data_IF_920886228208
#
_entry.id   IF_920886228208
#
_cell.length_a   1.000
_cell.length_b   1.000
_cell.length_c   1.000
_cell.angle_alpha   90.00
_cell.angle_beta   90.00
_cell.angle_gamma   90.00
#
_symmetry.space_group_name_H-M   'P 1'
#
loop_
_entity.id
_entity.type
_entity.pdbx_description
1 polymer ?
#
# COMPACT_ATOMS: atom_id res chain seq x y z
N UNK A 1 -4.17 5.44 8.15
CA UNK A 1 -4.70 4.83 9.41
C UNK A 1 -5.48 6.56 9.69
N UNK A 2 -5.05 7.57 10.02
CA UNK A 2 -5.20 8.91 10.27
C UNK A 2 -5.65 9.39 11.75
N UNK A 3 -4.80 8.65 12.23
CA UNK A 3 -5.23 8.78 13.95
C UNK A 3 -4.38 9.95 14.03
N UNK A 4 -5.17 11.45 14.43
CA UNK A 4 -5.20 12.30 14.76
C UNK A 4 -4.56 12.41 16.61
N UNK A 5 -3.61 13.02 16.88
CA UNK A 5 -2.91 12.95 18.16
C UNK A 5 -2.31 14.39 18.53
N UNK A 6 -2.14 15.01 19.88
CA UNK A 6 -1.27 16.17 20.44
C UNK A 6 -0.24 15.63 21.09
N UNK A 7 0.20 16.04 22.27
CA UNK A 7 1.44 15.92 22.69
C UNK A 7 0.75 14.74 23.85
N UNK A 8 2.28 13.85 24.58
CA UNK A 8 2.30 12.75 25.00
C UNK A 8 1.10 12.91 26.37
N UNK A 9 0.09 12.52 26.80
CA UNK A 9 0.37 10.88 26.19
C UNK A 9 -0.74 10.47 25.12
N UNK A 10 -1.02 11.38 24.06
CA UNK A 10 -2.14 11.94 23.17
C UNK A 10 -1.81 11.60 21.92
N UNK A 11 -0.64 11.26 21.78
CA UNK A 11 0.39 10.38 20.79
C UNK A 11 0.06 9.10 20.40
N UNK A 12 -0.22 8.40 22.01
CA UNK A 12 0.18 6.91 21.83
C UNK A 12 -1.12 6.45 22.37
N UNK A 13 -2.30 7.09 21.50
CA UNK A 13 -3.74 6.31 21.91
C UNK A 13 -3.92 4.65 21.24
N UNK A 14 -4.91 4.08 21.79
CA UNK A 14 -4.95 2.71 20.90
C UNK A 14 -5.56 2.60 19.50
N UNK A 15 -4.51 1.88 19.12
CA UNK A 15 -5.25 1.63 17.25
C UNK A 15 -6.64 1.23 17.45
N UNK A 16 -7.18 2.00 16.15
CA UNK A 16 -8.67 2.14 15.86
C UNK A 16 -9.00 1.26 14.92
N UNK A 17 -8.74 -0.06 15.17
CA UNK A 17 -9.06 -1.07 13.62
C UNK A 17 -10.50 -0.59 13.20
N UNK A 18 -10.86 -1.30 12.20
CA UNK A 18 -11.63 -1.49 11.21
C UNK A 18 -12.33 0.51 11.35
N UNK A 19 -11.90 1.48 11.71
CA UNK A 19 -12.52 2.33 11.72
C UNK A 19 -10.92 3.73 10.87
N UNK A 20 -10.01 3.16 10.70
CA UNK A 20 -9.19 3.98 9.97
C UNK A 20 -9.25 4.58 8.89
N UNK A 21 -8.87 5.85 8.60
CA UNK A 21 -8.98 6.51 6.89
C UNK A 21 -8.52 5.45 5.86
N UNK A 22 -9.42 5.00 4.96
CA UNK A 22 -8.90 4.12 3.75
C UNK A 22 -7.88 4.72 3.05
N UNK A 23 -8.55 6.07 2.60
CA UNK A 23 -7.38 6.54 1.41
C UNK A 23 -6.37 6.22 1.92
N UNK A 24 -5.77 6.94 3.21
CA UNK A 24 -4.73 6.99 3.76
C UNK A 24 -4.04 5.66 3.46
N UNK A 25 -4.54 4.81 4.19
CA UNK A 25 -4.16 3.16 4.15
C UNK A 25 -3.92 2.64 2.72
N UNK A 26 -4.69 3.13 1.64
CA UNK A 26 -4.21 2.79 0.23
C UNK A 26 -3.59 3.32 -0.11
N UNK A 27 -3.15 4.69 -0.08
CA UNK A 27 -1.81 5.61 -0.74
C UNK A 27 -0.52 4.48 -0.12
N UNK A 28 -0.73 4.91 1.58
CA UNK A 28 0.34 4.28 2.02
C UNK A 28 1.40 2.96 1.57
N UNK A 29 -0.06 1.79 1.00
CA UNK A 29 0.29 0.85 0.46
C UNK A 29 0.92 1.05 -0.93
N UNK A 30 -0.07 1.64 -1.58
CA UNK A 30 0.59 2.04 -2.84
C UNK A 30 1.98 2.21 -2.58
N UNK A 31 2.00 3.25 -2.01
CA UNK A 31 3.61 3.66 -1.83
C UNK A 31 4.98 3.12 -1.55
N UNK A 32 4.45 2.14 -0.94
CA UNK A 32 5.26 0.56 -0.40
C UNK A 32 5.10 -0.04 -0.76
N UNK A 33 4.72 -0.53 -1.74
CA UNK A 33 4.76 -1.64 -3.06
C UNK A 33 5.24 -0.83 -3.79
N UNK A 34 5.47 0.48 -4.64
CA UNK A 34 6.08 1.14 -5.39
C UNK A 34 7.60 0.94 -4.69
N UNK A 35 8.04 1.31 -3.87
CA UNK A 35 9.52 1.56 -2.80
C UNK A 35 10.00 0.09 -2.83
N UNK A 36 8.86 -1.00 -2.91
CA UNK A 36 9.40 -2.13 -3.35
C UNK A 36 10.28 -2.92 -4.78
N UNK A 37 9.16 -2.27 -5.31
CA UNK A 37 9.29 -2.56 -6.79
C UNK A 37 10.31 -2.34 -7.37
N UNK A 38 10.91 -1.00 -6.86
CA UNK A 38 12.04 -0.03 -7.98
C UNK A 38 13.12 -0.24 -6.72
N UNK A 39 14.25 -0.87 -6.86
CA UNK A 39 15.38 -0.64 -6.22
C UNK A 39 15.69 0.58 -5.97
N UNK A 40 15.61 1.26 -7.28
CA UNK A 40 16.54 2.39 -6.99
C UNK A 40 15.65 3.76 -5.80
N UNK A 41 14.41 3.17 -5.72
CA UNK A 41 13.62 4.43 -4.15
C UNK A 41 14.81 4.47 -3.11
N UNK A 42 15.07 2.99 -2.84
CA UNK A 42 15.37 2.16 -1.55
C UNK A 42 17.27 2.46 -1.80
N UNK A 43 17.71 2.03 -2.81
CA UNK A 43 19.26 2.09 -3.08
C UNK A 43 20.24 2.95 -3.37
N UNK A 44 19.27 3.62 -4.24
CA UNK A 44 19.98 4.89 -5.61
C UNK A 44 20.49 5.92 -4.73
N UNK A 45 21.52 6.64 -5.22
CA UNK A 45 21.80 7.86 -5.24
C UNK A 45 20.39 8.57 -5.23
N UNK A 46 20.90 9.99 -5.29
CA UNK A 46 19.88 11.16 -4.72
C UNK A 46 20.41 12.88 -5.41
N UNK A 47 19.81 13.31 -6.25
CA UNK A 47 20.18 14.22 -7.07
C UNK A 47 19.06 15.56 -7.06
N UNK A 48 18.95 16.58 -6.60
CA UNK A 48 18.10 17.48 -6.22
C UNK A 48 17.65 18.11 -7.43
N UNK A 49 16.92 18.00 -8.45
CA UNK A 49 16.32 19.12 -9.90
C UNK A 49 15.64 20.57 -9.13
N UNK A 50 16.13 21.41 -9.61
CA UNK A 50 15.75 22.90 -9.45
C UNK A 50 14.33 22.77 -10.05
N UNK A 51 13.43 23.21 -9.24
CA UNK A 51 11.69 24.01 -9.88
C UNK A 51 11.94 25.43 -9.84
N UNK A 52 11.25 26.03 -10.99
CA UNK A 52 10.95 27.22 -10.77
C UNK A 52 9.86 28.21 -9.69
N UNK A 53 9.57 27.06 -8.93
CA UNK A 53 8.12 27.14 -7.88
C UNK A 53 8.92 26.04 -6.63
N UNK A 54 8.46 27.56 -5.71
CA UNK A 54 8.85 27.00 -4.31
C UNK A 54 7.77 26.22 -3.84
N UNK A 55 6.18 25.87 -4.57
CA UNK A 55 5.76 24.37 -3.66
C UNK A 55 5.91 22.96 -4.31
N UNK A 56 7.19 23.44 -5.31
CA UNK A 56 7.50 22.31 -6.12
C UNK A 56 8.59 21.40 -5.94
N UNK A 57 9.07 20.35 -5.14
CA UNK A 57 10.18 19.34 -4.89
C UNK A 57 10.29 18.20 -5.63
N UNK A 58 11.09 18.40 -6.39
CA UNK A 58 12.01 17.44 -7.39
C UNK A 58 13.09 17.06 -7.33
N UNK A 59 13.50 15.73 -7.16
CA UNK A 59 14.60 14.73 -7.48
C UNK A 59 15.04 13.73 -8.01
N UNK A 60 15.72 13.76 -8.30
CA UNK A 60 16.36 12.27 -8.99
C UNK A 60 16.74 11.08 -7.74
N UNK A 61 16.51 9.80 -8.21
CA UNK A 61 16.82 8.49 -7.44
C UNK A 61 17.59 7.96 -8.63
N UNK A 62 18.66 7.56 -8.41
CA UNK A 62 19.42 6.79 -9.45
C UNK A 62 20.59 5.97 -9.32
N UNK A 63 20.81 4.77 -10.02
CA UNK A 63 21.76 3.90 -9.85
C UNK A 63 22.53 3.39 -11.40
N UNK A 64 23.40 2.39 -11.40
CA UNK A 64 23.99 2.69 -12.68
C UNK A 64 22.86 1.87 -14.14
N UNK A 65 21.71 1.49 -12.95
CA UNK A 65 20.70 0.93 -14.57
C UNK A 65 19.09 1.60 -14.51
N UNK A 66 18.85 2.04 -12.89
CA UNK A 66 17.44 2.78 -13.17
C UNK A 66 17.61 3.95 -12.49
N UNK A 67 16.59 4.59 -12.86
CA UNK A 67 15.78 6.08 -12.81
C UNK A 67 14.55 5.99 -12.53
N UNK A 68 14.65 6.93 -11.41
CA UNK A 68 13.36 7.36 -11.09
C UNK A 68 13.58 9.19 -10.25
N UNK A 69 12.26 9.88 -10.89
CA UNK A 69 12.12 11.37 -10.59
C UNK A 69 10.96 11.47 -10.05
N UNK A 70 10.90 11.77 -8.83
CA UNK A 70 10.09 12.04 -8.01
C UNK A 70 9.42 13.55 -7.96
N UNK A 71 8.44 13.85 -8.10
CA UNK A 71 8.18 15.17 -8.00
C UNK A 71 6.62 15.61 -6.99
N UNK A 72 6.78 16.56 -5.98
CA UNK A 72 5.57 16.84 -4.74
C UNK A 72 5.38 18.24 -5.19
N UNK A 73 3.76 18.25 -5.39
CA UNK A 73 3.69 19.29 -5.02
C UNK A 73 2.93 19.53 -3.95
N UNK A 74 3.18 20.76 -2.64
CA UNK A 74 3.15 21.01 -1.30
C UNK A 74 2.38 22.05 -1.69
N UNK A 75 1.56 22.77 -2.43
CA UNK A 75 0.70 24.11 -2.93
C UNK A 75 -0.71 23.39 -2.96
N UNK A 76 -1.20 24.87 -3.11
CA UNK A 76 -3.07 24.25 -3.25
C UNK A 76 -3.51 24.64 -4.21
N UNK A 77 -2.70 24.71 -5.38
CA UNK A 77 -3.03 24.90 -6.37
C UNK A 77 -2.43 24.07 -7.41
N UNK A 78 -3.26 23.44 -8.74
CA UNK A 78 -2.94 22.33 -9.54
C UNK A 78 -1.63 23.40 -10.06
N UNK A 79 -0.92 22.63 -11.09
CA UNK A 79 0.46 22.84 -11.68
C UNK A 79 0.63 22.37 -12.56
N UNK A 80 1.11 22.77 -13.75
CA UNK A 80 1.45 22.52 -14.94
C UNK A 80 3.06 22.61 -15.23
N UNK A 81 3.68 21.32 -14.88
CA UNK A 81 5.26 21.53 -14.83
C UNK A 81 5.94 21.20 -16.04
N UNK A 82 7.33 22.14 -16.64
CA UNK A 82 7.89 21.27 -17.21
C UNK A 82 9.45 21.22 -16.06
N UNK A 83 10.28 20.15 -16.04
CA UNK A 83 11.08 20.21 -16.09
C UNK A 83 12.54 19.61 -16.92
N UNK A 84 13.36 20.20 -17.11
CA UNK A 84 15.03 19.96 -17.66
C UNK A 84 15.63 19.27 -16.78
N UNK A 85 16.26 18.32 -17.01
CA UNK A 85 17.57 17.67 -16.52
C UNK A 85 18.58 17.14 -17.94
N UNK A 86 20.05 17.66 -17.51
CA UNK A 86 20.63 16.97 -18.29
C UNK A 86 20.87 15.68 -18.79
N UNK A 87 20.51 14.76 -17.82
CA UNK A 87 20.61 13.05 -18.12
C UNK A 87 18.95 13.02 -19.06
N UNK A 88 18.12 13.61 -19.12
CA UNK A 88 16.72 13.56 -19.79
C UNK A 88 17.66 13.12 -21.72
N UNK A 89 17.09 12.44 -22.00
CA UNK A 89 17.46 11.75 -23.73
C UNK A 89 16.08 12.50 -24.16
N UNK A 90 15.78 12.57 -25.38
CA UNK A 90 14.77 12.84 -25.97
C UNK A 90 14.16 11.86 -27.08
N UNK A 91 12.75 11.93 -26.74
CA UNK A 91 11.96 9.91 -26.81
C UNK A 91 12.56 8.98 -26.24
N UNK A 92 12.68 9.27 -24.83
CA UNK A 92 12.95 8.31 -23.87
C UNK A 92 11.49 8.87 -23.33
N UNK A 93 10.76 7.19 -22.24
CA UNK A 93 9.59 7.66 -21.88
C UNK A 93 9.86 6.86 -21.02
N UNK A 94 9.14 7.92 -19.91
CA UNK A 94 8.95 7.79 -18.42
C UNK A 94 7.06 7.51 -18.23
N UNK A 95 7.05 6.48 -17.11
CA UNK A 95 6.06 6.25 -16.70
C UNK A 95 5.72 6.98 -15.27
N UNK A 96 4.41 7.30 -15.12
CA UNK A 96 3.94 7.43 -13.41
C UNK A 96 3.78 6.16 -12.69
N UNK A 97 4.32 5.65 -11.67
CA UNK A 97 4.26 4.51 -11.07
C UNK A 97 3.52 4.32 -10.28
N UNK A 98 2.23 5.38 -9.97
CA UNK A 98 1.35 5.52 -9.46
C UNK A 98 0.17 4.78 -10.40
N UNK A 99 -0.05 5.91 -11.41
CA UNK A 99 -1.10 5.60 -12.51
C UNK A 99 -0.92 4.80 -14.06
N UNK A 100 0.14 4.58 -14.19
CA UNK A 100 0.59 3.92 -15.14
C UNK A 100 0.54 5.06 -16.55
N UNK A 101 0.43 6.49 -16.10
CA UNK A 101 0.47 7.26 -17.58
C UNK A 101 1.63 7.70 -17.72
N UNK A 102 1.95 7.28 -19.31
CA UNK A 102 3.22 7.96 -20.22
C UNK A 102 3.54 8.75 -20.18
N UNK A 103 4.63 9.95 -20.43
CA UNK A 103 5.27 10.95 -20.57
C UNK A 103 6.46 10.56 -21.24
N UNK A 104 6.70 11.67 -22.47
CA UNK A 104 7.42 11.50 -23.16
C UNK A 104 8.64 12.59 -23.35
N UNK A 105 9.65 12.48 -22.96
CA UNK A 105 10.55 13.47 -22.89
C UNK A 105 11.04 14.10 -24.06
N UNK A 106 10.52 15.35 -24.52
CA UNK A 106 10.92 16.55 -25.63
C UNK A 106 12.06 17.37 -25.28
N UNK A 107 12.80 17.61 -26.04
CA UNK A 107 13.99 19.06 -26.16
C UNK A 107 14.41 18.84 -24.77
N UNK A 108 14.80 17.71 -24.32
CA UNK A 108 15.55 17.63 -23.03
C UNK A 108 14.36 18.06 -21.51
N UNK A 109 13.37 18.02 -22.08
CA UNK A 109 12.30 17.80 -21.02
C UNK A 109 11.10 16.96 -20.44
N UNK A 110 10.66 17.18 -19.34
CA UNK A 110 9.24 16.60 -19.69
C UNK A 110 8.45 17.28 -18.83
N UNK A 111 6.77 17.46 -19.42
CA UNK A 111 6.01 17.86 -19.27
C UNK A 111 4.75 17.49 -18.85
N UNK A 112 3.90 17.76 -17.61
CA UNK A 112 3.36 16.90 -16.80
C UNK A 112 2.34 17.90 -16.14
N UNK A 113 1.27 17.38 -15.72
CA UNK A 113 0.22 17.69 -14.76
C UNK A 113 0.23 17.43 -13.42
N UNK A 114 0.34 18.35 -12.20
CA UNK A 114 0.28 17.63 -11.08
C UNK A 114 -0.67 18.35 -9.94
N UNK A 115 -1.65 17.70 -8.97
CA UNK A 115 -2.48 18.30 -8.27
C UNK A 115 -2.05 19.12 -6.95
N UNK A 116 -3.02 19.67 -6.78
CA UNK A 116 -2.52 20.26 -5.01
C UNK A 116 -2.11 19.52 -4.47
N UNK A 117 -1.05 19.18 -3.24
CA UNK A 117 -1.02 18.21 -2.00
C UNK A 117 -0.68 17.10 -2.58
N UNK A 118 -0.08 16.96 -3.83
CA UNK A 118 -0.22 15.31 -4.47
C UNK A 118 1.45 15.22 -5.12
N UNK A 119 1.96 14.21 -5.17
CA UNK A 119 2.91 13.76 -5.42
C UNK A 119 3.22 12.67 -7.31
N UNK A 120 4.09 12.70 -7.98
CA UNK A 120 3.89 11.64 -8.95
C UNK A 120 6.06 11.35 -8.87
N UNK A 121 5.63 10.07 -9.11
CA UNK A 121 6.62 9.27 -9.04
C UNK A 121 7.17 8.21 -10.78
N UNK A 122 7.84 9.06 -11.40
CA UNK A 122 8.74 8.66 -12.55
C UNK A 122 9.40 7.27 -12.75
N UNK A 123 9.21 6.32 -13.51
CA UNK A 123 10.31 5.34 -13.48
C UNK A 123 10.69 5.00 -14.84
N UNK A 124 11.65 4.56 -15.40
CA UNK A 124 11.52 4.07 -16.83
C UNK A 124 11.29 2.54 -17.30
N UNK A 125 10.78 1.91 -16.50
CA UNK A 125 9.87 0.79 -16.80
C UNK A 125 8.26 0.92 -15.77
N UNK A 126 7.50 0.69 -16.45
CA UNK A 126 6.16 0.91 -15.49
C UNK A 126 5.89 -1.22 -15.12
N UNK A 127 5.79 -1.07 -13.93
CA UNK A 127 5.44 -2.38 -13.19
C UNK A 127 3.85 -1.94 -12.73
N UNK A 128 2.99 -2.87 -13.41
CA UNK A 128 1.54 -3.23 -13.06
C UNK A 128 1.87 -3.89 -11.74
N UNK A 129 0.79 -3.52 -11.08
CA UNK A 129 0.16 -3.75 -9.43
C UNK A 129 -0.79 -3.46 -9.09
N UNK A 130 -1.43 -4.69 -8.61
CA UNK A 130 -2.76 -4.23 -8.05
C UNK A 130 -3.15 -4.61 -6.39
N UNK A 131 -3.83 -3.49 -5.80
CA UNK A 131 -3.29 -3.32 -4.38
C UNK A 131 -4.30 -4.30 -3.55
N UNK A 132 -4.08 -5.50 -2.86
CA UNK A 132 -4.37 -6.43 -2.46
C UNK A 132 -5.52 -5.42 -1.34
N UNK A 133 -6.76 -4.78 -1.90
CA UNK A 133 -7.58 -4.50 -0.63
C UNK A 133 -8.02 -5.55 0.43
N UNK A 134 -8.37 -6.79 0.12
CA UNK A 134 -9.13 -7.45 0.96
C UNK A 134 -7.80 -7.22 2.52
N UNK A 135 -6.46 -7.57 2.16
CA UNK A 135 -5.69 -7.90 3.31
C UNK A 135 -5.51 -6.09 4.38
N UNK A 136 -6.40 -5.57 3.44
CA UNK A 136 -6.09 -4.18 4.28
C UNK A 136 -7.72 -3.74 4.84
N UNK A 137 -8.46 -4.30 4.79
CA UNK A 137 -9.59 -3.90 5.36
C UNK A 137 -9.75 -4.09 6.77
N UNK A 138 -9.09 -4.60 7.38
CA UNK A 138 -8.95 -4.73 9.30
C UNK A 138 -8.70 -3.58 9.54
N UNK A 139 -8.07 -2.35 8.82
CA UNK A 139 -7.66 -1.39 9.22
C UNK A 139 -8.88 -0.25 9.12
N UNK A 140 -9.89 -0.32 8.61
CA UNK A 140 -10.81 0.44 7.83
C UNK A 140 -12.52 0.05 8.05
N UNK A 141 -12.58 -0.91 7.70
CA UNK A 141 -14.20 -1.84 7.76
C UNK A 141 -14.77 -1.99 9.08
N UNK A 142 -15.62 -1.62 8.98
CA UNK A 142 -16.22 -1.66 10.46
C UNK A 142 -16.83 -2.65 10.98
N UNK A 143 -16.64 -3.65 10.23
CA UNK A 143 -16.97 -5.28 10.53
C UNK A 143 -16.25 -6.14 11.22
N UNK A 144 -14.39 -5.38 11.27
CA UNK A 144 -13.42 -5.69 11.89
C UNK A 144 -13.29 -5.25 13.06
N UNK A 145 -14.18 -4.09 13.37
CA UNK A 145 -14.31 -3.36 14.89
C UNK A 145 -15.01 -4.95 15.97
N UNK A 146 -14.20 -5.23 17.27
CA UNK A 146 -14.70 -6.36 18.00
C UNK A 146 -15.50 -5.22 18.89
N UNK A 147 -16.45 -5.80 18.97
CA UNK A 147 -17.16 -5.09 19.90
C UNK A 147 -17.74 -5.87 21.24
N UNK A 148 -17.17 -6.99 21.37
CA UNK A 148 -17.31 -7.88 22.76
C UNK A 148 -16.43 -8.54 23.02
N UNK A 149 -15.33 -8.54 24.29
CA UNK A 149 -14.58 -9.67 24.55
C UNK A 149 -14.56 -10.71 25.37
N UNK A 150 -16.75 -10.96 25.51
CA UNK A 150 -17.21 -12.46 25.66
C UNK A 150 -17.84 -12.59 24.80
N UNK A 151 -17.36 -14.00 23.74
CA UNK A 151 -18.27 -14.23 23.25
C UNK A 151 -18.08 -15.68 23.73
N UNK A 152 -19.16 -15.49 25.10
CA UNK A 152 -19.22 -17.25 25.28
C UNK A 152 -19.68 -17.86 23.92
N UNK A 153 -18.37 -18.95 23.54
CA UNK A 153 -18.22 -19.80 22.79
C UNK A 153 -20.12 -20.92 23.13
N UNK A 154 -21.08 -20.30 22.33
CA UNK A 154 -22.09 -21.31 22.42
C UNK A 154 -21.90 -22.36 21.19
N UNK A 155 -21.48 -23.08 21.75
CA UNK A 155 -21.19 -24.59 21.23
C UNK A 155 -22.21 -25.51 20.86
N UNK A 156 -22.95 -24.97 19.61
CA UNK A 156 -24.71 -25.89 19.69
C UNK A 156 -23.78 -27.54 19.37
N UNK A 157 -23.94 -28.30 20.75
CA UNK A 157 -23.75 -29.53 20.34
C UNK A 157 -24.54 -30.48 19.42
N UNK A 158 -25.51 -30.29 18.98
CA UNK A 158 -26.26 -30.55 17.62
C UNK A 158 -25.90 -30.33 16.25
N UNK A 159 -24.68 -29.75 16.37
CA UNK A 159 -24.04 -29.83 15.23
C UNK A 159 -22.47 -30.86 15.24
N UNK A 160 -22.50 -30.91 16.19
CA UNK A 160 -21.14 -31.76 16.07
C UNK A 160 -21.51 -33.54 15.58
N UNK A 161 -22.69 -33.62 16.43
CA UNK A 161 -23.26 -34.86 15.95
C UNK A 161 -23.42 -35.24 14.93
N UNK A 162 -23.42 -33.77 13.65
CA UNK A 162 -23.73 -34.32 12.40
C UNK A 162 -22.59 -34.86 11.82
N UNK A 163 -20.86 -34.34 12.39
CA UNK A 163 -19.84 -34.70 12.00
C UNK A 163 -19.35 -36.12 12.46
N UNK A 164 -19.72 -36.35 13.32
CA UNK A 164 -18.90 -38.02 14.28
C UNK A 164 -20.01 -38.87 13.66
N UNK A 165 -20.21 -39.76 12.97
CA UNK A 165 -20.56 -40.91 12.86
C UNK A 165 -20.85 -41.64 13.88
N UNK A 166 -21.26 -41.48 15.50
CA UNK A 166 -21.14 -41.66 16.50
C UNK A 166 -21.49 -43.44 16.69
N UNK A 167 -21.85 -43.61 16.00
CA UNK A 167 -22.12 -45.80 15.32
C UNK A 167 -20.94 -45.91 14.86
N UNK A 168 -19.80 -45.34 14.22
CA UNK A 168 -18.70 -46.10 13.61
C UNK A 168 -17.75 -45.88 14.77
N UNK A 169 -17.78 -44.96 15.45
CA UNK A 169 -16.76 -44.63 16.77
C UNK A 169 -17.21 -45.25 17.42
N UNK A 170 -18.29 -46.18 17.99
CA UNK A 170 -18.84 -47.36 18.96
C UNK A 170 -18.22 -48.18 18.60
N UNK A 171 -18.93 -48.49 17.38
CA UNK A 171 -18.64 -49.92 16.53
C UNK A 171 -17.03 -49.81 16.83
N UNK A 172 -15.99 -49.06 16.95
CA UNK A 172 -14.26 -48.80 16.91
C UNK A 172 -13.86 -49.57 18.27
N UNK A 173 -14.47 -48.98 19.21
CA UNK A 173 -14.19 -49.14 20.75
C UNK A 173 -14.89 -50.32 20.86
N UNK A 174 -16.13 -50.75 20.61
CA UNK A 174 -16.67 -52.18 21.05
C UNK A 174 -15.52 -53.05 20.19
N UNK A 175 -14.85 -53.22 18.70
CA UNK A 175 -14.10 -54.07 18.48
C UNK A 175 -12.62 -53.94 19.24
N UNK A 176 -12.26 -52.99 19.68
CA UNK A 176 -11.05 -53.02 20.70
C UNK A 176 -11.33 -53.68 21.94
N UNK A 177 -12.44 -53.47 22.59
CA UNK A 177 -12.64 -53.89 23.85
C UNK A 177 -12.60 -55.68 23.52
N UNK A 178 -13.59 -55.79 22.83
CA UNK A 178 -13.59 -57.69 22.13
C UNK A 178 -12.27 -58.49 21.62
N UNK A 179 -11.09 -57.30 21.47
CA UNK A 179 -10.04 -57.87 21.26
C UNK A 179 -9.00 -57.98 21.73
N UNK A 180 -9.28 -57.66 23.35
CA UNK A 180 -8.58 -57.88 24.58
C UNK A 180 -9.00 -59.30 25.49
N UNK A 181 -10.12 -59.81 24.96
CA UNK A 181 -10.63 -60.80 26.21
C UNK A 181 -10.11 -62.15 25.00
#
# INVERSE_FOLDING_TARGET
MGILGAKDPDDRRGMNWGKGDKQTVEVYATLSNIRNFYEVLRNGNVKNIESNNDDILCYERYNITDKSLVVINRGEKFQKIELNSSDFKDGEIMYDAITGEKYEIKDGKITFKINPMSGIVFVNEYKEFKLNNMNLKDAYDPRFVVNNHDDKININISSISKFLNIKEVLRSIIDFVSGMI
#
